data_IF_114820640904
#
_entry.id   IF_114820640904
#
_cell.length_a   1.000
_cell.length_b   1.000
_cell.length_c   1.000
_cell.angle_alpha   90.00
_cell.angle_beta   90.00
_cell.angle_gamma   90.00
#
_symmetry.space_group_name_H-M   'P 1'
#
loop_
_entity.id
_entity.type
_entity.pdbx_description
1 polymer ?
#
# COMPACT_ATOMS: atom_id res chain seq x y z
N UNK A 1 0.50 11.95 -25.68
CA UNK A 1 0.03 12.24 -24.82
C UNK A 1 0.58 11.64 -23.14
N UNK A 2 1.69 12.39 -22.53
CA UNK A 2 2.32 11.70 -21.54
C UNK A 2 1.21 10.88 -20.34
N UNK A 3 1.03 9.41 -20.05
CA UNK A 3 0.28 8.70 -19.45
C UNK A 3 0.68 9.49 -18.00
N UNK A 4 -0.24 9.07 -16.77
CA UNK A 4 0.06 9.27 -15.37
C UNK A 4 0.59 8.22 -14.48
N UNK A 5 1.61 8.07 -14.70
CA UNK A 5 2.41 7.21 -13.65
C UNK A 5 3.26 7.56 -12.80
N UNK A 6 2.56 6.56 -11.50
CA UNK A 6 3.77 7.45 -10.20
C UNK A 6 4.77 6.20 -9.75
N UNK A 7 5.58 6.96 -9.62
CA UNK A 7 7.19 6.64 -9.40
C UNK A 7 7.26 5.31 -7.64
N UNK A 8 7.08 4.41 -7.65
CA UNK A 8 7.28 3.76 -6.38
C UNK A 8 8.61 4.02 -5.80
N UNK A 9 9.15 4.78 -4.85
CA UNK A 9 10.40 4.47 -4.19
C UNK A 9 9.93 3.72 -2.93
N UNK A 10 11.59 3.56 -2.12
CA UNK A 10 11.39 2.82 -1.51
C UNK A 10 10.84 3.55 0.02
N UNK A 11 10.09 4.53 -0.19
CA UNK A 11 9.28 5.06 1.02
C UNK A 11 7.66 4.57 -0.08
N UNK A 12 6.62 4.06 0.18
CA UNK A 12 5.23 4.17 -0.65
C UNK A 12 4.37 5.17 0.49
N UNK A 13 4.36 6.56 -0.63
CA UNK A 13 3.95 7.71 0.31
C UNK A 13 2.33 7.36 0.66
N UNK A 14 1.80 7.95 1.23
CA UNK A 14 0.68 7.65 1.76
C UNK A 14 -0.70 8.08 0.51
N UNK A 15 0.08 9.21 -0.07
CA UNK A 15 -0.52 9.09 -1.89
C UNK A 15 -0.62 8.27 -2.42
N UNK A 16 0.62 7.48 -2.84
CA UNK A 16 0.73 6.77 -3.37
C UNK A 16 -0.27 5.32 -3.18
N UNK A 17 0.06 5.44 -1.84
CA UNK A 17 -1.06 3.84 -0.76
C UNK A 17 -2.86 4.48 -1.05
N UNK A 18 -3.01 5.75 -1.32
CA UNK A 18 -4.42 6.00 -1.70
C UNK A 18 -4.57 5.78 -2.97
N UNK A 19 -3.72 6.00 -4.08
CA UNK A 19 -4.04 5.60 -5.22
C UNK A 19 -4.26 3.79 -5.64
N UNK A 20 -3.19 3.33 -4.75
CA UNK A 20 -3.59 1.72 -5.39
C UNK A 20 -4.37 1.09 -4.50
N UNK A 21 -5.18 1.96 -3.42
CA UNK A 21 -6.48 1.83 -3.15
C UNK A 21 -8.15 1.77 -3.94
N UNK A 22 -7.64 3.00 -4.51
CA UNK A 22 -8.54 3.55 -4.98
C UNK A 22 -8.92 2.48 -6.52
N UNK A 23 -7.64 2.12 -6.87
CA UNK A 23 -7.08 1.07 -8.02
C UNK A 23 -7.71 0.28 -7.48
N UNK A 24 -7.56 -0.74 -6.16
CA UNK A 24 -8.02 -2.08 -5.68
C UNK A 24 -9.13 -2.32 -5.54
N UNK A 25 -10.36 -1.28 -6.01
CA UNK A 25 -11.14 -1.24 -5.27
C UNK A 25 -12.37 -1.82 -6.82
N UNK A 26 -11.90 -1.35 -7.73
CA UNK A 26 -12.23 -1.95 -8.97
C UNK A 26 -11.30 -3.45 -9.10
N UNK A 27 -10.14 -3.77 -8.75
CA UNK A 27 -10.08 -5.08 -9.17
C UNK A 27 -10.99 -6.47 -8.32
N UNK A 28 -10.71 -7.36 -9.00
CA UNK A 28 -11.90 -8.10 -8.07
C UNK A 28 -11.48 -9.08 -7.03
N UNK A 29 -9.64 -8.88 -6.53
CA UNK A 29 -9.01 -8.79 -5.55
C UNK A 29 -9.14 -8.12 -4.53
N UNK A 30 -9.81 -7.84 -3.84
CA UNK A 30 -9.69 -6.93 -2.66
C UNK A 30 -8.75 -6.59 -1.95
N UNK A 31 -7.25 -7.67 -1.89
CA UNK A 31 -6.26 -7.77 -1.45
C UNK A 31 -5.27 -6.86 -1.42
N UNK A 32 -4.88 -6.06 -2.24
CA UNK A 32 -4.38 -5.04 -2.66
C UNK A 32 -4.80 -3.36 -1.60
N UNK A 33 -6.25 -3.46 -1.16
CA UNK A 33 -6.79 -2.74 -0.65
C UNK A 33 -6.53 -3.06 0.87
N UNK A 34 -6.86 -4.73 1.41
CA UNK A 34 -6.38 -5.33 2.55
C UNK A 34 -5.05 -4.67 3.30
N UNK A 35 -4.15 -5.04 2.57
CA UNK A 35 -2.61 -4.81 2.26
C UNK A 35 -2.73 -3.30 2.96
N UNK A 36 -2.85 -2.57 1.74
CA UNK A 36 -2.25 -0.89 2.27
C UNK A 36 -3.20 -0.69 3.26
N UNK A 37 -4.25 -1.05 3.67
CA UNK A 37 -4.74 -0.62 5.28
C UNK A 37 -4.08 -1.41 6.52
N UNK A 38 -3.71 -2.55 6.48
CA UNK A 38 -2.40 -3.03 7.66
C UNK A 38 -1.57 -2.10 7.03
N UNK A 39 -0.90 -1.43 6.28
CA UNK A 39 0.15 -1.07 6.02
C UNK A 39 0.20 0.38 6.74
N UNK A 40 -0.90 1.11 6.87
CA UNK A 40 -1.55 2.32 7.52
C UNK A 40 -1.95 2.01 8.75
N UNK A 41 -2.04 0.78 9.39
CA UNK A 41 -1.96 0.97 11.01
C UNK A 41 -1.05 0.68 11.66
N UNK A 42 0.32 -0.30 10.84
CA UNK A 42 1.45 -0.10 11.79
C UNK A 42 1.79 1.00 11.55
N UNK A 43 2.08 1.84 10.29
CA UNK A 43 2.57 3.25 10.36
C UNK A 43 1.64 3.97 11.92
N UNK A 44 0.25 4.02 11.71
CA UNK A 44 -0.32 4.69 12.68
C UNK A 44 0.63 3.67 14.33
N UNK A 45 0.69 2.59 14.33
CA UNK A 45 1.30 2.09 15.77
C UNK A 45 2.22 2.20 15.93
N UNK A 46 3.46 2.99 15.20
CA UNK A 46 4.88 3.49 15.13
C UNK A 46 4.66 4.84 15.85
N UNK A 47 4.13 5.34 14.96
CA UNK A 47 3.86 6.92 15.71
C UNK A 47 3.27 7.02 16.82
N UNK A 48 2.13 6.42 17.57
CA UNK A 48 1.75 6.27 18.62
C UNK A 48 2.99 5.96 19.94
N UNK A 49 3.87 4.52 19.08
CA UNK A 49 4.88 3.95 20.12
C UNK A 49 5.87 4.63 20.62
N UNK A 50 6.51 5.73 19.05
CA UNK A 50 7.48 7.15 19.57
C UNK A 50 6.94 8.08 20.52
N UNK A 51 5.65 7.95 20.70
CA UNK A 51 4.68 9.07 20.81
C UNK A 51 5.07 8.93 22.79
N UNK A 52 4.86 7.43 22.87
CA UNK A 52 5.22 6.48 24.19
C UNK A 52 6.29 6.62 24.84
N UNK A 53 7.58 6.43 24.34
CA UNK A 53 8.98 6.92 24.64
C UNK A 53 8.77 8.23 25.67
N UNK A 54 8.42 9.04 25.77
CA UNK A 54 8.45 10.82 25.85
C UNK A 54 7.57 10.49 27.00
N UNK A 55 6.17 10.01 26.89
CA UNK A 55 5.31 9.94 27.89
C UNK A 55 5.28 9.08 29.58
N UNK A 56 6.46 7.32 28.93
CA UNK A 56 6.74 6.40 29.85
C UNK A 56 8.05 6.41 29.83
N UNK A 57 9.06 7.41 30.22
CA UNK A 57 10.33 7.13 30.00
C UNK A 57 11.16 5.58 30.76
N UNK A 58 9.83 5.04 31.98
CA UNK A 58 10.30 3.98 32.49
C UNK A 58 10.41 2.65 31.91
N UNK A 59 9.35 2.82 30.57
CA UNK A 59 9.11 1.72 29.45
C UNK A 59 9.71 1.67 28.14
N UNK A 60 11.23 2.79 28.26
CA UNK A 60 11.75 3.04 27.04
C UNK A 60 12.09 1.73 26.09
N UNK A 61 13.04 0.95 26.82
CA UNK A 61 13.49 -0.24 26.17
C UNK A 61 12.51 -0.99 25.49
N UNK A 62 10.76 -1.06 25.88
CA UNK A 62 10.27 -1.68 25.31
C UNK A 62 9.44 -0.71 24.44
N UNK A 63 9.11 0.45 24.05
CA UNK A 63 8.80 1.28 22.98
C UNK A 63 9.67 1.58 21.97
N UNK A 64 11.24 1.30 22.26
CA UNK A 64 11.65 0.95 21.01
C UNK A 64 12.00 0.09 20.50
N UNK A 65 12.17 -1.28 21.60
CA UNK A 65 11.42 -2.66 20.64
C UNK A 65 10.51 -2.98 20.16
N UNK A 66 9.35 -2.46 20.45
CA UNK A 66 7.81 -2.19 19.95
C UNK A 66 8.26 -1.03 18.37
N UNK A 67 8.64 -0.42 18.41
CA UNK A 67 8.91 0.84 17.03
C UNK A 67 9.98 -0.47 16.29
N UNK A 68 10.62 -0.64 16.35
CA UNK A 68 11.57 -1.85 15.24
C UNK A 68 11.07 -2.67 15.25
N UNK A 69 10.04 -3.27 15.96
CA UNK A 69 9.00 -4.34 15.34
C UNK A 69 8.10 -3.94 14.61
N UNK A 70 7.55 -2.97 14.80
CA UNK A 70 6.65 -2.05 13.60
C UNK A 70 7.31 -1.41 12.19
N UNK A 71 8.53 -1.32 12.60
CA UNK A 71 9.43 -0.99 11.54
C UNK A 71 9.64 -2.63 10.73
N UNK A 72 9.75 -3.52 10.68
CA UNK A 72 9.83 -4.80 10.69
C UNK A 72 8.53 -5.21 9.56
N UNK A 73 7.57 -5.10 10.69
CA UNK A 73 6.07 -4.88 9.73
C UNK A 73 6.08 -4.22 8.52
N UNK A 74 6.11 -3.08 9.22
CA UNK A 74 6.03 -2.15 7.78
C UNK A 74 6.90 -2.49 6.57
N UNK A 75 8.08 -3.02 6.63
CA UNK A 75 8.82 -3.28 5.56
C UNK A 75 8.57 -4.78 4.76
N UNK A 76 7.78 -5.35 5.22
CA UNK A 76 7.48 -6.63 5.28
C UNK A 76 5.65 -6.59 4.11
N UNK A 77 4.98 -5.89 4.71
CA UNK A 77 3.59 -5.43 3.97
C UNK A 77 4.15 -4.37 2.98
N UNK A 78 5.12 -3.63 2.65
CA UNK A 78 5.26 -2.74 1.55
C UNK A 78 6.02 -3.72 0.97
N UNK A 79 7.00 -4.89 0.89
CA UNK A 79 7.56 -5.33 -0.50
C UNK A 79 6.17 -6.49 -0.95
N UNK A 80 5.37 -7.08 0.17
CA UNK A 80 4.36 -7.94 0.24
C UNK A 80 3.81 -7.40 -0.90
N UNK A 81 2.84 -5.81 -1.08
CA UNK A 81 2.26 -5.01 -1.80
C UNK A 81 3.02 -4.97 -3.14
N UNK A 82 4.33 -4.64 -3.21
CA UNK A 82 4.89 -4.62 -4.38
C UNK A 82 4.67 -5.83 -5.07
N UNK A 83 5.05 -6.71 -4.48
CA UNK A 83 5.20 -8.06 -5.17
C UNK A 83 4.10 -8.94 -5.95
N UNK A 84 2.79 -8.30 -4.80
CA UNK A 84 1.37 -8.31 -5.57
C UNK A 84 1.38 -7.29 -6.74
N UNK A 85 1.48 -6.04 -6.48
CA UNK A 85 1.39 -5.49 -7.95
C UNK A 85 2.15 -5.33 -8.98
N UNK A 86 3.68 -6.45 -8.79
CA UNK A 86 4.71 -6.92 -9.75
C UNK A 86 3.53 -8.09 -10.51
N UNK A 87 3.02 -8.90 -10.01
CA UNK A 87 2.52 -10.22 -10.56
C UNK A 87 1.29 -10.27 -10.97
N UNK A 88 0.66 -8.97 -10.81
CA UNK A 88 -0.98 -8.34 -11.49
C UNK A 88 -0.46 -7.66 -12.56
N UNK A 89 1.42 -7.80 -12.86
CA UNK A 89 1.72 -6.64 -13.95
C UNK A 89 1.09 -4.52 -13.35
N UNK A 90 0.94 -4.45 -12.75
CA UNK A 90 0.46 -3.23 -12.44
C UNK A 90 1.39 -2.39 -12.08
N UNK A 91 2.97 -2.98 -12.11
CA UNK A 91 4.21 -2.17 -12.11
C UNK A 91 5.30 -2.43 -12.97
N UNK A 92 5.37 -1.33 -13.73
CA UNK A 92 6.38 -1.91 -14.97
C UNK A 92 7.54 -1.80 -14.77
N UNK A 93 8.85 -2.41 -15.40
CA UNK A 93 10.55 -2.72 -15.10
C UNK A 93 11.13 -1.49 -14.76
N UNK A 94 10.62 -0.28 -14.05
CA UNK A 94 10.96 0.99 -13.49
C UNK A 94 9.81 1.41 -12.29
N UNK A 95 9.58 0.25 -11.61
CA UNK A 95 8.40 0.73 -10.55
C UNK A 95 7.81 1.24 -10.60
N UNK A 96 7.23 1.79 -11.59
CA UNK A 96 6.21 2.98 -11.76
C UNK A 96 4.47 2.01 -12.24
N UNK A 97 4.03 2.31 -11.02
CA UNK A 97 2.20 1.91 -11.23
C UNK A 97 1.83 2.55 -12.15
N UNK A 98 1.53 2.09 -13.28
CA UNK A 98 0.46 2.21 -14.10
C UNK A 98 -1.00 2.50 -14.28
N UNK A 99 -1.21 3.66 -13.61
CA UNK A 99 -2.97 4.29 -13.12
C UNK A 99 -3.68 3.73 -14.73
N UNK A 100 -3.03 4.10 -16.04
CA UNK A 100 -4.03 3.69 -16.70
C UNK A 100 -4.46 2.55 -16.99
N UNK A 101 -3.34 1.42 -16.85
CA UNK A 101 -3.54 0.09 -16.78
C UNK A 101 -4.55 -0.41 -15.70
N UNK A 102 -4.48 -0.15 -14.77
CA UNK A 102 -5.35 -0.16 -13.65
C UNK A 102 -6.84 0.30 -14.13
N UNK A 103 -7.05 1.95 -14.29
CA UNK A 103 -8.25 2.30 -15.03
C UNK A 103 -8.84 1.52 -15.89
N UNK A 104 -7.96 0.95 -17.16
CA UNK A 104 -8.85 0.29 -18.27
C UNK A 104 -9.03 -1.09 -18.08
N UNK A 105 -8.18 -1.56 -17.22
CA UNK A 105 -8.96 -3.22 -16.68
C UNK A 105 -10.01 -3.26 -15.90
N UNK A 106 -10.35 -2.05 -15.30
CA UNK A 106 -11.54 -1.68 -14.25
C UNK A 106 -12.75 -1.32 -14.78
N UNK A 107 -12.31 -0.56 -16.03
CA UNK A 107 -13.58 -0.44 -17.56
C UNK A 107 -14.30 -1.73 -17.87
N UNK A 108 -13.08 -2.56 -18.28
CA UNK A 108 -13.38 -4.11 -19.28
C UNK A 108 -14.32 -4.71 -18.53
N UNK A 109 -13.68 -5.45 -17.28
CA UNK A 109 -13.75 -4.87 -15.96
C UNK A 109 -15.79 -4.70 -15.92
N UNK A 110 -15.80 -3.37 -15.55
CA UNK A 110 -17.47 -2.99 -15.17
C UNK A 110 -18.31 -3.21 -16.23
N UNK A 111 -17.35 -3.37 -17.83
CA UNK A 111 -18.31 -3.68 -18.93
C UNK A 111 -18.63 -5.34 -19.04
N UNK A 112 -18.03 -6.18 -18.78
CA UNK A 112 -18.52 -7.75 -18.16
C UNK A 112 -19.17 -8.10 -17.46
N UNK A 113 -19.70 -7.22 -16.21
CA UNK A 113 -20.58 -7.31 -15.42
C UNK A 113 -22.06 -6.70 -15.83
N UNK A 114 -22.28 -5.92 -16.53
CA UNK A 114 -23.10 -5.51 -17.48
C UNK A 114 -23.86 -5.90 -18.30
N UNK A 115 -23.06 -6.75 -19.19
CA UNK A 115 -23.23 -7.74 -20.19
C UNK A 115 -23.36 -9.04 -19.66
N UNK A 116 -23.60 -9.64 -18.52
CA UNK A 116 -23.85 -10.50 -17.46
C UNK A 116 -25.33 -10.60 -16.72
N UNK A 117 -25.93 -9.35 -16.88
CA UNK A 117 -27.16 -9.43 -16.21
C UNK A 117 -28.37 -8.85 -17.68
#
# INVERSE_FOLDING_TARGET
MTQPTIKVSADLSDALLTEICAAASVLTCTCPGYLTRLLRQVRAFRSYTINCIERFPEATETHHWLDQRGDQLEQLLFQTLLELLQKEQLLDATNQVSLSEIAERSRAKALQQIEQL
#
